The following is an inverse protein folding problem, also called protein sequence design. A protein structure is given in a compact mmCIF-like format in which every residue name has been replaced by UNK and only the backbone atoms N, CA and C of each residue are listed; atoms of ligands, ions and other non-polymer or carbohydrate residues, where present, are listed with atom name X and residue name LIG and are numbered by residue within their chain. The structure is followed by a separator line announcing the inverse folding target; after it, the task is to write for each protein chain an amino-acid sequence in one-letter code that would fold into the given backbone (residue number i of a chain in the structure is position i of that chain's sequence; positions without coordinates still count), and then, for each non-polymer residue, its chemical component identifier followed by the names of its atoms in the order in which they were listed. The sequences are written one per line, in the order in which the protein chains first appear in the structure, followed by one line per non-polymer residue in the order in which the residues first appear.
data_IF_015765798592
#
_entry.id   IF_015765798592
#
_cell.length_a   1.000
_cell.length_b   1.000
_cell.length_c   1.000
_cell.angle_alpha   90.00
_cell.angle_beta   90.00
_cell.angle_gamma   90.00
#
_symmetry.space_group_name_H-M   'P 1'
#
loop_
_entity.id
_entity.type
_entity.pdbx_description
1 polymer ?
#
# COMPACT_ATOMS: atom_id res chain seq x y z
N UNK A 1 3.13 -10.60 22.29
CA UNK A 1 3.35 -9.51 20.83
C UNK A 1 4.05 -10.83 19.96
N UNK A 2 2.98 -10.92 19.17
CA UNK A 2 3.21 -11.62 17.91
C UNK A 2 4.18 -10.69 16.87
N UNK A 3 4.71 -11.49 16.55
CA UNK A 3 6.09 -10.95 15.22
C UNK A 3 5.31 -10.68 14.50
N UNK A 4 4.86 -9.37 14.08
CA UNK A 4 4.34 -9.02 12.68
C UNK A 4 5.25 -9.22 11.38
N UNK A 5 6.54 -10.08 11.45
CA UNK A 5 7.49 -10.59 10.74
C UNK A 5 6.57 -12.01 10.67
N UNK A 6 6.38 -12.61 11.19
CA UNK A 6 6.15 -13.97 10.96
C UNK A 6 4.47 -13.69 10.43
N UNK A 7 4.05 -12.71 10.24
CA UNK A 7 2.94 -12.85 9.83
C UNK A 7 3.04 -12.56 8.15
N UNK A 8 3.64 -11.46 7.78
CA UNK A 8 3.62 -10.80 6.52
C UNK A 8 4.35 -12.13 5.60
N UNK A 9 5.55 -12.54 6.19
CA UNK A 9 6.28 -13.87 5.43
C UNK A 9 5.14 -15.25 5.33
N UNK A 10 4.29 -15.16 6.17
CA UNK A 10 3.06 -16.10 6.18
C UNK A 10 2.12 -16.28 5.17
N UNK A 11 2.27 -14.75 4.06
CA UNK A 11 1.22 -14.35 3.16
C UNK A 11 1.79 -15.51 1.50
N UNK A 12 1.34 -16.54 1.56
CA UNK A 12 1.34 -17.66 0.45
C UNK A 12 0.58 -17.10 -0.35
N UNK A 13 -1.29 -17.24 -0.63
CA UNK A 13 -2.33 -16.83 -1.23
C UNK A 13 -2.48 -15.35 -0.87
N UNK A 14 -3.60 -14.74 -1.84
CA UNK A 14 -4.44 -13.59 -2.01
C UNK A 14 -5.22 -13.57 -0.93
N UNK A 15 -5.57 -14.60 -0.46
CA UNK A 15 -6.77 -14.18 0.71
C UNK A 15 -6.40 -14.08 1.88
N UNK A 16 -5.29 -15.02 2.55
CA UNK A 16 -4.46 -14.09 3.72
C UNK A 16 -4.51 -12.78 3.41
N UNK A 17 -3.97 -12.15 2.02
CA UNK A 17 -3.69 -10.64 2.33
C UNK A 17 -4.75 -9.87 2.36
N UNK A 18 -5.65 -10.38 2.07
CA UNK A 18 -7.23 -9.67 2.42
C UNK A 18 -7.22 -9.28 3.97
N UNK A 19 -7.35 -10.36 4.61
CA UNK A 19 -6.80 -10.17 5.83
C UNK A 19 -6.65 -9.28 6.49
N UNK A 20 -4.67 -9.42 6.17
CA UNK A 20 -3.65 -8.96 6.39
C UNK A 20 -4.10 -7.54 6.16
N UNK A 21 -4.35 -6.98 5.50
CA UNK A 21 -4.76 -5.28 4.97
C UNK A 21 -6.02 -5.26 5.79
N UNK A 22 -6.98 -5.71 5.93
CA UNK A 22 -7.65 -5.43 7.28
C UNK A 22 -7.16 -4.91 8.47
N UNK A 23 -6.43 -6.16 8.91
CA UNK A 23 -5.88 -5.92 10.00
C UNK A 23 -5.05 -4.90 10.46
N UNK A 24 -3.98 -4.59 9.31
CA UNK A 24 -3.25 -3.18 8.95
C UNK A 24 -3.97 -1.87 9.24
N UNK A 25 -5.22 -2.10 8.29
CA UNK A 25 -5.87 -0.69 8.11
C UNK A 25 -6.84 -0.71 9.69
N UNK A 26 -7.44 -1.79 10.56
CA UNK A 26 -7.65 -1.59 11.83
C UNK A 26 -7.08 -0.83 12.31
N UNK A 27 -5.43 -1.38 12.44
CA UNK A 27 -4.40 -1.37 13.46
C UNK A 27 -3.60 0.45 13.16
N UNK A 28 -3.84 0.75 12.24
CA UNK A 28 -2.95 2.34 11.74
C UNK A 28 -4.27 2.89 11.82
N UNK A 29 -5.46 2.98 11.57
CA UNK A 29 -7.03 3.68 10.99
C UNK A 29 -7.60 3.83 12.46
N UNK A 30 -7.42 2.51 13.79
CA UNK A 30 -8.67 2.74 14.58
C UNK A 30 -10.20 2.39 13.81
N UNK A 31 -10.28 1.94 12.46
CA UNK A 31 -11.67 2.30 12.09
C UNK A 31 -11.90 0.78 11.49
N UNK A 32 -12.93 0.58 10.98
CA UNK A 32 -13.67 -0.15 10.38
C UNK A 32 -13.31 -0.22 8.72
N UNK A 33 -12.66 -1.01 8.59
CA UNK A 33 -12.26 -1.21 7.16
C UNK A 33 -12.40 -2.24 5.95
N UNK A 34 -13.02 -1.73 4.93
CA UNK A 34 -12.79 -3.23 4.13
C UNK A 34 -12.38 -2.30 2.70
N UNK A 35 -12.17 -3.85 2.09
CA UNK A 35 -11.46 -3.66 0.61
C UNK A 35 -12.19 -3.60 -0.40
N UNK A 36 -12.64 -2.30 -1.46
CA UNK A 36 -12.87 -2.53 -2.53
C UNK A 36 -12.28 -3.41 -3.77
N UNK A 37 -12.66 -4.11 -4.24
CA UNK A 37 -11.74 -4.37 -5.54
C UNK A 37 -11.28 -3.35 -6.35
N UNK A 38 -10.33 -3.08 -6.45
CA UNK A 38 -10.10 -2.43 -8.38
C UNK A 38 -9.83 -3.53 -9.40
N UNK A 39 -10.32 -3.17 -10.85
CA UNK A 39 -11.03 -4.19 -11.54
C UNK A 39 -9.94 -5.52 -12.08
N UNK A 40 -8.73 -5.06 -12.13
CA UNK A 40 -8.02 -5.93 -12.81
C UNK A 40 -6.59 -6.23 -13.08
N UNK A 41 -5.87 -5.70 -11.96
CA UNK A 41 -4.68 -5.37 -11.91
C UNK A 41 -3.51 -5.66 -10.58
N UNK A 42 -4.23 -6.20 -9.29
CA UNK A 42 -3.79 -6.72 -8.51
C UNK A 42 -3.86 -5.07 -7.19
N UNK A 43 -4.13 -4.03 -7.71
CA UNK A 43 -4.04 -3.09 -6.75
C UNK A 43 -5.55 -3.13 -5.98
N UNK A 44 -5.90 -2.50 -4.55
CA UNK A 44 -6.80 -2.58 -4.07
C UNK A 44 -7.20 -1.06 -4.14
N UNK A 45 -8.62 -0.51 -3.85
CA UNK A 45 -8.76 0.53 -2.50
C UNK A 45 -9.14 0.17 -1.06
N UNK A 46 -8.50 0.89 -0.55
CA UNK A 46 -8.88 1.10 0.79
C UNK A 46 -9.98 2.01 1.09
N UNK A 47 -11.73 1.97 1.15
CA UNK A 47 -12.15 2.71 1.88
C UNK A 47 -12.53 2.38 3.69
N UNK A 48 -12.22 3.41 4.42
CA UNK A 48 -12.44 3.62 5.75
C UNK A 48 -13.33 4.86 5.79
N UNK A 49 -14.25 4.75 6.89
CA UNK A 49 -14.61 6.19 7.78
C UNK A 49 -14.33 6.41 8.74
N UNK A 50 -13.98 7.89 9.22
CA UNK A 50 -13.40 8.26 10.40
C UNK A 50 -14.24 9.46 10.43
N UNK A 51 -14.81 9.50 11.57
CA UNK A 51 -15.51 10.82 12.00
C UNK A 51 -16.54 11.34 11.23
N UNK A 52 -17.29 10.02 10.94
CA UNK A 52 -18.28 10.54 9.66
C UNK A 52 -17.77 10.65 8.08
N UNK A 53 -16.43 11.28 7.84
CA UNK A 53 -16.22 11.27 6.37
C UNK A 53 -15.73 10.31 5.91
N UNK A 54 -15.83 9.68 4.66
CA UNK A 54 -15.23 8.79 3.90
C UNK A 54 -13.96 8.97 3.09
N UNK A 55 -12.93 8.43 3.65
CA UNK A 55 -11.29 8.29 2.99
C UNK A 55 -11.49 7.62 2.16
N UNK A 56 -10.90 7.63 1.57
CA UNK A 56 -10.25 6.55 -0.02
C UNK A 56 -8.99 6.74 -0.29
N UNK A 57 -8.04 5.97 0.49
CA UNK A 57 -6.45 5.61 0.35
C UNK A 57 -6.00 4.52 -0.72
N UNK A 58 -5.45 5.07 -2.03
CA UNK A 58 -4.58 4.21 -2.54
C UNK A 58 -3.61 3.05 -2.23
N UNK A 59 -3.71 1.74 -1.75
CA UNK A 59 -3.43 1.27 -1.31
C UNK A 59 -2.52 -0.02 -2.20
N UNK A 60 -1.49 -0.27 -2.52
CA UNK A 60 -0.80 -1.58 -3.11
C UNK A 60 0.01 -2.10 -2.68
N UNK A 61 -0.54 -3.88 -3.14
CA UNK A 61 0.43 -4.56 -2.48
C UNK A 61 1.12 -5.79 -3.37
N UNK A 62 2.52 -5.98 -3.10
CA UNK A 62 3.04 -6.63 -4.25
C UNK A 62 3.78 -8.25 -3.52
N UNK A 63 3.84 -9.20 -4.32
CA UNK A 63 4.49 -10.41 -3.51
C UNK A 63 5.92 -10.77 -4.92
N UNK A 64 5.49 -9.63 -5.68
CA UNK A 64 6.51 -10.20 -6.78
C UNK A 64 8.06 -9.61 -6.50
N UNK A 65 9.08 -10.47 -6.94
CA UNK A 65 10.84 -10.79 -6.49
C UNK A 65 11.42 -9.31 -7.06
N UNK A 66 10.87 -8.90 -8.64
CA UNK A 66 11.85 -8.46 -9.41
C UNK A 66 11.06 -7.21 -9.52
N UNK A 67 12.35 -5.94 -9.90
CA UNK A 67 11.84 -4.92 -10.38
C UNK A 67 10.69 -3.79 -9.72
N UNK A 68 10.84 -3.95 -7.92
CA UNK A 68 9.68 -3.26 -7.24
C UNK A 68 10.10 -2.36 -7.23
N UNK A 69 10.98 -1.59 -7.76
CA UNK A 69 11.43 0.33 -7.98
C UNK A 69 10.46 0.46 -8.92
N UNK A 70 10.49 -0.31 -10.53
CA UNK A 70 9.70 0.08 -11.52
C UNK A 70 7.93 0.19 -11.29
N UNK A 71 7.83 -0.58 -10.33
CA UNK A 71 6.68 -1.51 -9.88
C UNK A 71 5.90 -0.64 -9.07
N UNK A 72 6.21 -0.14 -8.03
CA UNK A 72 6.32 1.03 -7.41
C UNK A 72 5.84 2.32 -8.19
N UNK A 73 6.94 2.86 -8.74
CA UNK A 73 6.32 3.48 -9.72
C UNK A 73 5.38 4.06 -10.27
N UNK A 74 5.15 3.06 -11.06
CA UNK A 74 4.14 2.74 -11.68
C UNK A 74 2.65 2.56 -11.68
N UNK A 75 2.46 2.02 -10.19
CA UNK A 75 1.66 2.16 -9.15
C UNK A 75 1.19 4.08 -8.61
N UNK A 76 2.46 4.49 -8.58
CA UNK A 76 2.00 5.55 -7.99
C UNK A 76 1.50 6.65 -8.96
N UNK A 77 2.80 6.41 -9.97
CA UNK A 77 1.63 7.56 -11.17
C UNK A 77 0.33 6.73 -11.80
N UNK A 78 -0.35 5.58 -11.42
CA UNK A 78 -1.37 5.65 -11.53
C UNK A 78 -2.15 6.20 -10.47
N UNK A 79 -2.04 6.03 -9.25
CA UNK A 79 -2.31 6.81 -7.85
C UNK A 79 -2.44 8.35 -8.10
N UNK A 80 -1.20 9.16 -9.05
CA UNK A 80 -1.38 10.12 -9.55
C UNK A 80 -2.16 10.63 -9.99
N UNK A 81 -2.68 9.90 -11.23
CA UNK A 81 -4.05 10.06 -12.17
C UNK A 81 -5.06 10.18 -11.10
N UNK A 82 -5.16 9.39 -10.13
CA UNK A 82 -6.68 9.37 -9.34
C UNK A 82 -6.87 10.38 -8.12
N UNK A 83 -5.35 10.96 -7.47
CA UNK A 83 -5.48 12.32 -6.92
C UNK A 83 -6.10 13.60 -8.08
N UNK A 84 -5.30 13.66 -9.11
CA UNK A 84 -5.97 14.59 -10.12
C UNK A 84 -7.49 14.59 -10.77
N UNK A 85 -8.08 13.36 -10.57
CA UNK A 85 -9.29 12.79 -11.64
C UNK A 85 -10.22 12.42 -10.63
N UNK A 86 -10.09 11.91 -9.59
CA UNK A 86 -11.08 11.64 -8.68
C UNK A 86 -10.77 12.18 -6.98
N UNK A 87 -9.79 13.19 -7.16
CA UNK A 87 -9.36 13.59 -5.58
C UNK A 87 -9.20 12.74 -4.06
N UNK A 88 -8.60 12.21 -4.75
CA UNK A 88 -7.74 10.97 -3.90
C UNK A 88 -6.52 11.71 -3.19
N UNK A 89 -6.40 11.43 -1.89
CA UNK A 89 -4.98 11.78 -0.99
C UNK A 89 -3.99 12.00 -1.98
N UNK A 90 -2.76 13.03 -1.85
CA UNK A 90 -1.63 13.09 -2.65
C UNK A 90 -0.61 11.51 -1.63
N UNK A 91 -1.49 10.41 -1.43
CA UNK A 91 -0.80 9.63 -0.17
C UNK A 91 -0.85 8.04 -1.34
N UNK A 92 0.18 6.98 -1.08
CA UNK A 92 0.30 6.02 -1.70
C UNK A 92 0.98 4.92 -0.46
N UNK A 93 0.18 4.29 0.03
CA UNK A 93 0.56 3.27 0.74
C UNK A 93 1.05 1.75 0.35
N UNK A 94 2.27 1.29 0.10
CA UNK A 94 3.22 0.32 -0.32
C UNK A 94 3.10 -0.94 0.78
N UNK A 95 2.81 -2.17 -0.03
CA UNK A 95 3.11 -3.38 0.95
C UNK A 95 3.75 -4.58 0.34
N UNK A 96 5.20 -5.02 0.60
CA UNK A 96 5.89 -5.91 0.26
C UNK A 96 6.03 -6.99 1.27
N UNK A 97 6.10 -8.22 0.14
CA UNK A 97 6.27 -9.72 1.24
C UNK A 97 7.68 -9.74 1.54
N UNK A 98 8.47 -9.08 1.32
CA UNK A 98 10.04 -8.92 0.87
C UNK A 98 10.41 -7.74 2.05
N UNK A 99 11.86 -7.71 2.22
CA UNK A 99 12.33 -7.06 3.30
C UNK A 99 13.44 -6.08 2.26
N UNK A 100 13.38 -4.98 2.43
CA UNK A 100 13.90 -3.50 1.94
C UNK A 100 15.14 -3.25 2.79
N UNK A 101 16.30 -3.07 2.44
CA UNK A 101 17.25 -2.29 3.30
C UNK A 101 17.03 -0.93 3.02
N UNK A 102 16.95 -0.30 4.60
CA UNK A 102 16.57 0.84 4.76
C UNK A 102 17.49 2.29 3.75
N UNK A 103 18.22 1.73 3.21
CA UNK A 103 18.96 3.14 1.98
C UNK A 103 17.79 2.97 0.74
N UNK A 104 18.00 1.05 0.15
CA UNK A 104 16.89 1.30 -1.07
C UNK A 104 15.67 1.82 -0.70
N UNK A 105 15.34 1.86 0.60
CA UNK A 105 13.48 2.06 1.15
C UNK A 105 13.31 4.11 0.90
N UNK A 106 14.59 4.48 1.61
CA UNK A 106 14.90 5.57 1.24
C UNK A 106 14.65 6.03 -0.08
N UNK A 107 15.58 5.41 -0.97
CA UNK A 107 15.94 5.75 -2.48
C UNK A 107 14.75 5.87 -3.13
N UNK A 108 13.69 4.98 -2.83
CA UNK A 108 12.51 4.40 -3.20
C UNK A 108 11.81 5.27 -3.42
N UNK A 109 11.01 6.20 -1.94
CA UNK A 109 10.72 7.00 -1.42
C UNK A 109 11.21 8.22 -2.34
N UNK A 110 12.22 8.37 -1.97
CA UNK A 110 12.64 9.84 -2.56
C UNK A 110 12.54 10.34 -4.45
N UNK A 111 12.51 8.88 -4.92
CA UNK A 111 12.27 8.66 -6.20
C UNK A 111 11.07 8.84 -6.93
N UNK A 112 10.00 8.60 -5.92
CA UNK A 112 8.54 8.81 -6.46
C UNK A 112 8.01 10.28 -6.18
N UNK A 113 8.41 11.14 -4.76
CA UNK A 113 8.41 12.00 -5.02
C UNK A 113 8.92 13.16 -5.52
N UNK A 114 9.62 12.66 -5.74
CA UNK A 114 10.86 13.57 -7.03
C UNK A 114 9.86 13.62 -8.64
N UNK A 115 8.96 12.01 -8.97
CA UNK A 115 8.73 12.29 -9.97
C UNK A 115 7.05 12.49 -9.63
N UNK A 116 6.30 12.03 -8.87
CA UNK A 116 5.26 12.08 -8.80
C UNK A 116 4.27 13.00 -7.55
N UNK A 117 5.26 13.74 -7.17
CA UNK A 117 4.94 14.85 -6.49
C UNK A 117 4.00 13.52 -4.57
N UNK A 118 4.12 12.34 -5.02
CA UNK A 118 2.61 11.61 -4.20
C UNK A 118 3.68 11.00 -2.21
N UNK A 119 3.25 11.18 -1.61
CA UNK A 119 3.80 10.65 -0.25
C UNK A 119 3.92 8.92 -0.48
N UNK A 120 5.04 8.58 -0.34
CA UNK A 120 5.36 6.82 -0.60
C UNK A 120 5.54 6.42 1.15
N UNK A 121 4.25 5.61 1.37
CA UNK A 121 4.92 4.59 2.93
C UNK A 121 5.15 3.40 2.32
N UNK A 122 6.30 2.82 2.65
CA UNK A 122 6.72 1.25 2.33
C UNK A 122 6.58 0.28 3.86
N UNK A 123 5.88 -0.68 3.55
CA UNK A 123 5.62 -1.89 4.84
C UNK A 123 6.01 -2.78 4.65
N UNK A 124 7.54 -3.22 4.38
CA UNK A 124 7.87 -4.37 4.17
C UNK A 124 8.07 -5.62 5.10
N UNK A 125 8.65 -6.62 4.67
CA UNK A 125 8.88 -7.82 5.70
C UNK A 125 10.08 -7.92 6.85
N UNK A 126 10.05 -6.56 7.35
CA UNK A 126 11.82 -6.62 8.22
C UNK A 126 11.06 -6.74 9.47
#
# INVERSE_FOLDING_TARGET
MANNIDFITSIKKESDFEEIVRRIAKHIYDAEAYLIGGPYDGGRDLVYKKLGKETKEAIQISIEKNSIESKILEDARKVQKLVRDHNYPEHLTFFWSKTLSASKKRQIIKNVRDQTGLTLEIYDAT
#
